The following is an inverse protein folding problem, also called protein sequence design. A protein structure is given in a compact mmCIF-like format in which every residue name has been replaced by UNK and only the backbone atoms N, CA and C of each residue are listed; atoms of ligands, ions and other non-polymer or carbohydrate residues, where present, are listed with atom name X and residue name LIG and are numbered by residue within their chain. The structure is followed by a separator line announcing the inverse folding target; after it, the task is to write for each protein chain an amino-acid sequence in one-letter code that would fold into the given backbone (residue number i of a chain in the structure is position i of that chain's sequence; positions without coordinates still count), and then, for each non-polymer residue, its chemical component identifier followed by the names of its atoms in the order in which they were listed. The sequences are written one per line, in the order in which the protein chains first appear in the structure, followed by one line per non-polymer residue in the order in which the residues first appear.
data_IF_328534625840
#
_entry.id   IF_328534625840
#
_cell.length_a   1.000
_cell.length_b   1.000
_cell.length_c   1.000
_cell.angle_alpha   90.00
_cell.angle_beta   90.00
_cell.angle_gamma   90.00
#
_symmetry.space_group_name_H-M   'P 1'
#
loop_
_entity.id
_entity.type
_entity.pdbx_description
1 polymer ?
#
# COMPACT_ATOMS: atom_id res chain seq x y z
N UNK A 1 -46.90 28.09 55.23
CA UNK A 1 -45.26 28.40 55.84
C UNK A 1 -44.65 29.03 54.47
N UNK A 2 -44.54 30.14 54.35
CA UNK A 2 -43.92 31.05 53.49
C UNK A 2 -43.66 30.71 52.01
N UNK A 3 -44.56 31.36 51.15
CA UNK A 3 -43.95 31.77 49.72
C UNK A 3 -42.37 32.18 49.55
N UNK A 4 -42.06 32.63 48.45
CA UNK A 4 -41.55 33.81 48.15
C UNK A 4 -40.44 33.37 46.32
N UNK A 5 -41.06 34.19 45.56
CA UNK A 5 -40.44 34.98 44.87
C UNK A 5 -39.10 34.19 43.53
N UNK A 6 -39.58 34.71 42.51
CA UNK A 6 -38.75 34.99 41.14
C UNK A 6 -37.83 36.11 41.45
N UNK A 7 -36.41 35.61 40.55
CA UNK A 7 -36.11 37.06 41.27
C UNK A 7 -34.79 36.58 39.53
N UNK A 8 -35.11 37.81 38.70
CA UNK A 8 -33.80 37.69 37.64
C UNK A 8 -32.82 38.52 37.60
N UNK A 9 -31.51 37.75 37.58
CA UNK A 9 -30.53 38.63 37.10
C UNK A 9 -29.31 38.38 36.27
N UNK A 10 -29.80 38.93 35.39
CA UNK A 10 -28.16 38.75 34.09
C UNK A 10 -27.27 39.15 34.84
N UNK A 11 -25.72 38.70 34.81
CA UNK A 11 -24.57 39.14 34.65
C UNK A 11 -23.51 38.50 33.19
N UNK A 12 -23.21 39.28 32.87
CA UNK A 12 -22.04 39.17 31.51
C UNK A 12 -20.42 39.10 31.57
N UNK A 13 -20.06 39.00 31.14
CA UNK A 13 -18.55 38.62 31.05
C UNK A 13 -17.68 37.75 31.35
N UNK A 14 -16.57 37.27 30.65
CA UNK A 14 -15.72 37.04 29.79
C UNK A 14 -14.97 36.46 29.54
N UNK A 15 -14.49 35.81 28.44
CA UNK A 15 -13.07 35.23 27.90
C UNK A 15 -12.70 34.00 28.08
N UNK A 16 -12.50 32.95 27.07
CA UNK A 16 -11.54 33.45 25.96
C UNK A 16 -11.82 32.87 24.51
N UNK A 17 -12.20 32.94 23.75
CA UNK A 17 -12.32 32.09 22.68
C UNK A 17 -10.56 32.42 22.17
N UNK A 18 -10.09 31.58 22.11
CA UNK A 18 -8.57 31.57 21.61
C UNK A 18 -9.09 31.00 20.18
N UNK A 19 -9.21 32.14 19.18
CA UNK A 19 -8.77 31.83 18.24
C UNK A 19 -7.94 31.26 16.89
N UNK A 20 -7.63 30.56 17.44
CA UNK A 20 -6.44 29.68 16.59
C UNK A 20 -6.56 30.24 15.29
N UNK A 21 -5.82 31.24 14.84
CA UNK A 21 -5.76 31.58 13.54
C UNK A 21 -4.45 30.61 12.48
N UNK A 22 -5.67 29.72 12.00
CA UNK A 22 -5.17 28.96 10.81
C UNK A 22 -4.76 29.52 9.85
N UNK A 23 -3.57 30.04 9.68
CA UNK A 23 -2.74 30.83 8.51
C UNK A 23 -3.13 30.19 7.79
N UNK A 24 -4.74 29.88 6.60
CA UNK A 24 -4.78 29.47 5.61
C UNK A 24 -3.28 29.84 4.45
N UNK A 25 -2.82 28.76 4.40
CA UNK A 25 -1.82 28.95 3.52
C UNK A 25 -2.35 28.56 1.60
N UNK A 26 -1.78 28.96 1.10
CA UNK A 26 -2.59 29.12 -0.43
C UNK A 26 -2.47 27.96 -0.99
N UNK A 27 -3.81 28.14 -1.69
CA UNK A 27 -4.04 26.74 -2.50
C UNK A 27 -3.61 26.80 -4.01
N UNK A 28 -2.69 25.89 -4.44
CA UNK A 28 -2.35 25.62 -5.81
C UNK A 28 -3.63 24.79 -6.91
N UNK A 29 -4.33 25.14 -6.84
CA UNK A 29 -5.18 24.46 -7.86
C UNK A 29 -4.78 23.78 -9.07
N UNK A 30 -4.24 22.36 -9.30
CA UNK A 30 -4.32 21.73 -10.41
C UNK A 30 -5.45 21.16 -10.95
N UNK A 31 -5.52 20.46 -12.51
CA UNK A 31 -7.10 19.59 -12.89
C UNK A 31 -7.18 19.19 -11.74
N UNK A 32 -8.31 18.95 -11.48
CA UNK A 32 -8.48 17.64 -10.47
C UNK A 32 -8.59 17.56 -8.70
N UNK A 33 -7.47 18.60 -8.52
CA UNK A 33 -6.86 18.43 -6.89
C UNK A 33 -6.14 19.59 -6.34
N UNK A 34 -6.39 19.70 -4.61
CA UNK A 34 -5.62 21.21 -4.47
C UNK A 34 -4.67 20.42 -3.33
N UNK A 35 -3.75 21.41 -3.10
CA UNK A 35 -2.48 21.32 -2.38
C UNK A 35 -2.78 22.32 -0.97
N UNK A 36 -2.93 21.73 0.55
CA UNK A 36 -3.30 22.25 1.16
C UNK A 36 -1.66 21.48 2.17
N UNK A 37 -0.63 22.91 2.41
CA UNK A 37 0.78 22.79 2.71
C UNK A 37 0.38 23.55 4.28
N UNK A 38 0.74 22.40 5.07
CA UNK A 38 0.69 22.67 6.69
C UNK A 38 2.69 22.74 7.04
N UNK A 39 3.08 23.44 7.33
CA UNK A 39 4.59 24.25 8.01
C UNK A 39 5.51 23.76 6.53
N UNK A 40 6.49 23.30 6.79
CA UNK A 40 7.47 23.39 5.71
C UNK A 40 7.92 21.64 5.04
N UNK A 41 6.61 20.63 5.57
CA UNK A 41 7.75 19.19 5.44
C UNK A 41 6.31 18.69 5.01
N UNK A 42 4.86 19.18 5.49
CA UNK A 42 3.59 18.07 5.71
C UNK A 42 2.27 19.03 4.72
N UNK A 43 2.28 18.08 3.73
CA UNK A 43 0.71 18.73 3.01
C UNK A 43 0.05 17.34 2.68
N UNK A 44 -1.56 18.16 2.92
CA UNK A 44 -2.29 17.68 2.07
C UNK A 44 -3.01 17.43 0.60
N UNK A 45 -3.06 16.88 -0.23
CA UNK A 45 -3.77 16.43 -1.57
C UNK A 45 -4.95 16.33 -1.45
N UNK A 46 -5.85 17.09 -1.45
CA UNK A 46 -6.95 16.72 -1.74
C UNK A 46 -8.12 16.91 -3.23
N UNK A 47 -8.40 15.62 -3.67
CA UNK A 47 -8.50 15.23 -4.67
C UNK A 47 -10.21 15.18 -4.94
N UNK A 48 -10.71 15.90 -5.88
CA UNK A 48 -12.13 15.51 -5.85
C UNK A 48 -12.40 14.46 -7.62
N UNK A 49 -13.59 13.47 -7.43
CA UNK A 49 -13.37 12.39 -8.29
C UNK A 49 -12.10 11.90 -8.83
N UNK A 50 -11.49 11.12 -8.00
CA UNK A 50 -9.84 10.79 -8.33
C UNK A 50 -10.19 9.65 -9.84
N UNK A 51 -9.16 10.24 -10.52
CA UNK A 51 -8.70 9.19 -11.43
C UNK A 51 -7.90 7.76 -10.79
N UNK A 52 -7.71 6.73 -11.71
CA UNK A 52 -7.18 5.35 -11.09
C UNK A 52 -5.93 5.94 -10.34
N UNK A 53 -5.05 6.78 -10.65
CA UNK A 53 -3.71 7.01 -9.83
C UNK A 53 -3.28 8.79 -9.82
N UNK A 54 -2.68 8.70 -8.81
CA UNK A 54 -2.18 10.12 -8.45
C UNK A 54 -0.95 10.02 -8.98
N UNK A 55 -0.32 10.34 -10.23
CA UNK A 55 1.26 9.87 -10.43
C UNK A 55 2.27 10.86 -10.05
N UNK A 56 3.29 10.00 -8.97
CA UNK A 56 3.90 10.98 -8.18
C UNK A 56 5.50 10.62 -9.24
N UNK A 57 6.23 11.67 -9.36
CA UNK A 57 7.37 12.15 -9.82
C UNK A 57 8.48 11.95 -8.54
N UNK A 58 9.56 10.96 -9.20
CA UNK A 58 10.93 10.45 -7.76
C UNK A 58 11.89 10.83 -8.54
N UNK A 59 12.87 11.42 -7.49
CA UNK A 59 14.35 11.93 -7.89
C UNK A 59 14.74 10.43 -6.98
N UNK A 60 15.87 9.74 -7.91
CA UNK A 60 16.70 8.40 -7.42
C UNK A 60 17.31 9.34 -5.93
N UNK A 61 18.11 10.51 -6.07
CA UNK A 61 19.28 10.61 -5.52
C UNK A 61 18.82 11.38 -4.09
N UNK A 62 17.32 11.84 -3.88
CA UNK A 62 17.11 12.18 -2.87
C UNK A 62 16.24 11.36 -1.57
N UNK A 63 16.38 11.77 0.10
CA UNK A 63 15.33 11.29 1.08
C UNK A 63 14.17 10.99 0.81
N UNK A 64 13.76 9.78 1.54
CA UNK A 64 11.98 9.92 0.95
C UNK A 64 11.02 10.32 1.69
N UNK A 65 10.37 10.74 0.51
CA UNK A 65 8.67 11.04 1.46
C UNK A 65 7.94 9.77 2.35
N UNK A 66 7.00 10.79 2.76
CA UNK A 66 6.12 9.62 2.85
C UNK A 66 4.36 9.87 2.89
N UNK A 67 4.17 9.33 1.94
CA UNK A 67 2.84 8.98 1.03
C UNK A 67 1.85 8.23 2.03
N UNK A 68 0.66 8.87 2.18
CA UNK A 68 -0.20 7.58 2.74
C UNK A 68 -1.79 8.16 2.38
N UNK A 69 -2.73 7.25 1.97
CA UNK A 69 -3.88 7.86 1.62
C UNK A 69 -4.86 7.48 2.90
N UNK A 70 -5.22 8.73 2.95
CA UNK A 70 -6.16 8.74 4.37
C UNK A 70 -7.38 8.07 4.18
N UNK A 71 -8.11 8.63 3.01
CA UNK A 71 -9.47 8.09 2.76
C UNK A 71 -9.25 6.75 2.94
N UNK A 72 -8.37 5.74 2.88
CA UNK A 72 -7.77 3.88 2.11
C UNK A 72 -7.82 3.42 3.56
N UNK A 73 -6.81 2.13 2.99
CA UNK A 73 -6.06 1.51 4.13
C UNK A 73 -4.66 3.23 4.35
N UNK A 74 -4.13 3.00 5.66
CA UNK A 74 -3.42 4.21 6.36
C UNK A 74 -2.08 3.62 6.06
N UNK A 75 -1.58 3.22 5.46
CA UNK A 75 -0.15 2.75 5.69
C UNK A 75 0.71 3.69 5.14
N UNK A 76 1.81 4.55 5.47
CA UNK A 76 2.72 5.15 5.08
C UNK A 76 3.60 4.49 3.99
N UNK A 77 3.71 4.66 2.68
CA UNK A 77 4.81 4.75 1.34
C UNK A 77 6.20 5.73 1.61
N UNK A 78 7.53 4.92 1.71
CA UNK A 78 8.46 5.45 1.66
C UNK A 78 8.83 5.92 0.31
N UNK A 79 8.71 7.30 -0.35
CA UNK A 79 8.82 7.58 -1.94
C UNK A 79 9.50 8.81 -1.73
N UNK A 80 10.65 8.39 -2.90
CA UNK A 80 11.90 9.60 -3.26
C UNK A 80 11.38 10.60 -3.86
N UNK A 81 10.30 11.65 -3.21
CA UNK A 81 9.30 12.01 -4.24
C UNK A 81 10.42 13.48 -4.72
N UNK A 82 10.16 13.41 -5.89
CA UNK A 82 11.52 14.71 -6.68
C UNK A 82 11.23 16.35 -6.13
N UNK A 83 12.49 16.36 -5.49
CA UNK A 83 12.88 17.36 -5.08
C UNK A 83 13.61 18.93 -5.96
N UNK A 84 14.70 18.16 -6.35
CA UNK A 84 15.08 19.19 -7.74
C UNK A 84 14.40 19.06 -9.34
N UNK A 85 14.57 17.69 -9.63
CA UNK A 85 14.18 17.15 -11.23
C UNK A 85 13.12 15.50 -10.74
N UNK A 86 12.66 15.59 -12.20
CA UNK A 86 11.89 14.60 -11.95
C UNK A 86 12.65 13.26 -13.04
N UNK A 87 13.52 12.15 -12.09
CA UNK A 87 13.99 11.14 -13.23
C UNK A 87 12.75 10.22 -13.60
N UNK A 88 11.22 9.78 -13.29
CA UNK A 88 10.59 9.43 -13.44
C UNK A 88 9.23 9.34 -13.00
N UNK A 89 8.17 8.54 -13.03
CA UNK A 89 7.18 8.86 -12.33
C UNK A 89 6.11 7.10 -11.80
N UNK A 90 5.59 7.35 -10.49
CA UNK A 90 5.17 5.60 -9.89
C UNK A 90 3.50 5.89 -9.79
N UNK A 91 2.87 4.97 -10.06
CA UNK A 91 1.18 5.12 -10.05
C UNK A 91 0.81 5.22 -8.26
N UNK A 92 0.71 5.69 -7.84
CA UNK A 92 -0.28 5.56 -6.66
C UNK A 92 -1.90 5.25 -6.68
N UNK A 93 -1.73 4.61 -6.51
CA UNK A 93 -3.42 4.09 -6.32
C UNK A 93 -4.69 4.91 -5.52
N UNK A 94 -5.36 4.95 -6.35
CA UNK A 94 -6.47 5.86 -5.74
C UNK A 94 -7.83 5.03 -5.58
N UNK A 95 -8.48 5.66 -4.88
CA UNK A 95 -10.18 4.66 -4.68
C UNK A 95 -10.47 4.69 -5.55
N UNK A 96 -11.36 3.74 -6.40
CA UNK A 96 -12.24 3.85 -7.72
C UNK A 96 -13.35 3.95 -6.96
N UNK A 97 -14.06 4.87 -7.65
CA UNK A 97 -15.61 5.63 -7.68
C UNK A 97 -15.46 6.32 -6.85
N UNK A 98 -14.80 6.52 -5.85
CA UNK A 98 -14.76 7.94 -4.62
C UNK A 98 -15.02 8.89 -5.01
N UNK A 99 -15.73 9.89 -4.42
CA UNK A 99 -15.75 11.16 -4.40
C UNK A 99 -15.01 11.93 -4.44
N UNK A 100 -14.12 11.55 -3.49
CA UNK A 100 -13.26 12.67 -2.86
C UNK A 100 -12.06 11.23 -2.41
N UNK A 101 -10.79 11.43 -2.60
CA UNK A 101 -10.01 11.12 -2.04
C UNK A 101 -8.71 12.16 -1.48
N UNK A 102 -8.08 11.94 0.09
CA UNK A 102 -7.19 12.65 0.77
C UNK A 102 -5.83 12.14 1.05
N UNK A 103 -5.06 12.03 -0.30
CA UNK A 103 -3.77 11.68 0.21
C UNK A 103 -2.44 12.90 0.84
N UNK A 104 -2.16 11.93 2.40
CA UNK A 104 -1.36 12.74 3.31
C UNK A 104 0.41 12.55 2.88
N UNK A 105 0.90 13.82 2.58
CA UNK A 105 2.17 13.67 2.31
C UNK A 105 3.29 14.09 3.62
N UNK A 106 4.41 13.74 3.81
CA UNK A 106 4.95 14.17 5.10
C UNK A 106 6.58 14.48 4.54
N UNK A 107 7.75 14.95 5.00
CA UNK A 107 8.73 14.85 5.09
C UNK A 107 9.76 15.19 3.66
N UNK A 108 8.66 16.19 2.74
CA UNK A 108 8.95 16.94 1.55
C UNK A 108 8.34 17.88 1.77
N UNK A 109 9.78 18.51 1.20
CA UNK A 109 9.99 20.51 1.36
C UNK A 109 8.51 21.22 0.67
N UNK A 110 8.06 22.39 0.70
CA UNK A 110 7.10 22.90 -0.04
C UNK A 110 7.50 23.80 -1.35
N UNK A 111 9.06 23.55 -1.87
CA UNK A 111 9.20 24.08 -2.96
C UNK A 111 9.79 23.42 -3.64
N UNK A 112 9.44 21.59 -3.48
CA UNK A 112 9.48 20.83 -4.03
C UNK A 112 9.62 20.79 -5.96
N UNK A 113 9.75 20.45 -6.66
CA UNK A 113 9.44 19.90 -7.78
C UNK A 113 8.42 19.07 -7.77
N UNK A 114 7.85 18.46 -6.80
CA UNK A 114 7.31 16.97 -7.20
C UNK A 114 5.62 17.69 -6.93
N UNK A 115 5.55 19.01 -6.46
CA UNK A 115 4.19 19.22 -6.38
C UNK A 115 3.60 20.16 -7.67
N UNK A 116 4.87 20.76 -8.37
CA UNK A 116 4.31 20.86 -9.79
C UNK A 116 4.55 19.85 -11.04
N UNK A 117 4.79 19.23 -10.71
CA UNK A 117 5.07 18.05 -11.83
C UNK A 117 3.99 16.56 -11.42
N UNK A 118 3.95 16.15 -10.21
CA UNK A 118 2.25 15.31 -9.74
C UNK A 118 1.10 15.95 -10.70
N UNK A 119 0.34 14.75 -10.84
CA UNK A 119 -0.69 15.24 -11.65
C UNK A 119 -1.27 13.20 -11.97
N UNK A 120 -3.33 13.38 -11.92
CA UNK A 120 -3.86 12.61 -11.77
C UNK A 120 -3.72 11.93 -13.66
N UNK A 121 -4.08 10.72 -13.36
CA UNK A 121 -4.18 9.63 -14.60
C UNK A 121 -4.85 8.41 -14.28
N UNK A 122 -5.53 8.14 -15.25
CA UNK A 122 -6.04 6.55 -15.55
C UNK A 122 -5.59 5.25 -16.15
N UNK A 123 -4.07 5.94 -16.21
CA UNK A 123 -3.44 4.97 -17.30
C UNK A 123 -1.77 5.47 -16.63
N UNK A 124 -1.02 4.42 -16.79
CA UNK A 124 0.61 4.44 -16.39
C UNK A 124 1.15 3.69 -17.50
N UNK A 125 2.21 4.66 -18.09
CA UNK A 125 2.78 4.01 -19.19
C UNK A 125 4.40 2.87 -18.93
N UNK A 126 3.48 1.68 -19.57
CA UNK A 126 4.55 0.69 -18.71
C UNK A 126 5.34 -0.43 -20.21
N UNK A 127 5.17 0.87 -21.39
CA UNK A 127 6.01 0.41 -22.76
C UNK A 127 7.11 0.42 -22.25
N UNK A 128 7.93 -0.88 -22.14
CA UNK A 128 9.60 -1.43 -22.46
C UNK A 128 10.54 -0.37 -23.07
N UNK A 129 11.43 0.41 -22.38
CA UNK A 129 12.28 0.97 -23.33
C UNK A 129 13.70 1.75 -22.59
N UNK A 130 13.90 -0.29 -22.02
CA UNK A 130 15.12 -0.90 -21.34
C UNK A 130 15.82 -1.90 -21.89
N UNK A 131 17.19 -1.22 -22.71
CA UNK A 131 18.26 -2.20 -23.25
C UNK A 131 18.22 -3.58 -22.66
N UNK A 132 18.04 -3.15 -21.38
CA UNK A 132 18.86 -4.19 -20.65
C UNK A 132 17.60 -5.56 -19.82
N UNK A 133 16.72 -4.90 -20.34
CA UNK A 133 15.28 -5.60 -19.73
C UNK A 133 15.44 -7.16 -20.93
N UNK A 134 14.88 -8.63 -20.15
CA UNK A 134 15.36 -9.64 -20.36
C UNK A 134 14.32 -10.20 -21.23
N UNK A 135 14.42 -10.90 -22.69
CA UNK A 135 13.24 -11.05 -23.48
C UNK A 135 12.44 -12.16 -22.86
N UNK A 136 13.12 -13.01 -22.34
CA UNK A 136 12.24 -14.59 -21.71
C UNK A 136 12.26 -14.82 -20.48
N UNK A 137 12.78 -13.48 -19.46
CA UNK A 137 13.05 -13.64 -18.27
C UNK A 137 12.03 -13.06 -17.51
N UNK A 138 10.82 -13.36 -16.76
CA UNK A 138 10.40 -11.95 -16.21
C UNK A 138 10.90 -11.07 -14.95
N UNK A 139 9.95 -9.95 -15.48
CA UNK A 139 10.43 -8.84 -14.92
C UNK A 139 9.51 -8.00 -14.35
N UNK A 140 9.04 -7.54 -13.63
CA UNK A 140 7.64 -6.24 -13.36
C UNK A 140 7.69 -5.70 -14.42
N UNK A 141 6.79 -4.72 -14.47
CA UNK A 141 6.72 -4.07 -15.52
C UNK A 141 7.78 -2.91 -15.31
N UNK A 142 7.54 -2.38 -14.02
CA UNK A 142 8.34 -1.16 -13.38
C UNK A 142 8.91 -1.55 -11.96
N UNK A 143 9.45 -0.91 -11.40
CA UNK A 143 9.97 -0.74 -10.22
C UNK A 143 10.96 -1.79 -9.87
N UNK A 144 11.16 -2.64 -8.03
CA UNK A 144 11.83 -3.06 -7.91
C UNK A 144 11.50 -4.92 -7.36
N UNK A 145 12.01 -5.92 -8.07
CA UNK A 145 11.68 -6.85 -7.93
C UNK A 145 12.83 -7.67 -6.88
N UNK A 146 12.71 -9.05 -6.00
CA UNK A 146 13.31 -10.08 -5.85
C UNK A 146 12.62 -11.31 -5.24
N UNK A 147 12.47 -11.72 -4.20
CA UNK A 147 12.20 -13.56 -4.15
C UNK A 147 10.98 -13.80 -5.28
N UNK A 148 10.90 -14.57 -5.89
CA UNK A 148 9.65 -15.27 -6.35
C UNK A 148 9.26 -16.08 -4.78
N UNK A 149 7.79 -15.45 -5.03
CA UNK A 149 6.57 -16.11 -3.57
C UNK A 149 5.15 -16.79 -4.24
N UNK A 150 4.52 -17.44 -3.50
CA UNK A 150 3.69 -18.05 -3.57
C UNK A 150 3.06 -18.80 -4.93
N UNK A 151 3.82 -19.79 -5.34
CA UNK A 151 4.63 -20.38 -6.23
C UNK A 151 3.09 -21.11 -6.41
N UNK A 152 2.20 -21.31 -6.91
CA UNK A 152 1.01 -22.55 -7.17
C UNK A 152 0.66 -22.42 -8.60
N UNK A 153 0.08 -23.78 -8.83
CA UNK A 153 -0.61 -24.03 -10.04
C UNK A 153 -2.16 -24.46 -9.46
N UNK A 154 -3.06 -23.83 -10.45
CA UNK A 154 -4.19 -24.17 -10.80
C UNK A 154 -5.12 -23.69 -11.44
N UNK A 155 -6.27 -24.38 -12.25
CA UNK A 155 -7.07 -24.15 -12.94
C UNK A 155 -6.43 -24.16 -14.01
N UNK A 156 -5.32 -24.02 -15.07
CA UNK A 156 -4.46 -24.15 -15.84
C UNK A 156 -3.38 -23.06 -15.91
N UNK A 157 -3.88 -22.21 -14.84
CA UNK A 157 -2.66 -21.47 -14.44
C UNK A 157 -1.44 -21.80 -13.64
N UNK A 158 -0.17 -21.08 -14.07
CA UNK A 158 0.81 -20.82 -13.16
C UNK A 158 0.36 -19.50 -12.59
N UNK A 159 0.65 -19.79 -11.32
CA UNK A 159 1.00 -18.63 -10.83
C UNK A 159 2.36 -17.97 -10.09
N UNK A 160 3.06 -16.81 -10.56
CA UNK A 160 4.22 -16.12 -10.25
C UNK A 160 3.79 -15.00 -9.35
N UNK A 161 3.73 -14.92 -7.75
CA UNK A 161 3.88 -13.76 -7.10
C UNK A 161 5.05 -13.07 -6.72
N UNK A 162 5.53 -12.30 -6.26
CA UNK A 162 7.16 -11.95 -5.93
C UNK A 162 6.90 -10.70 -4.78
N UNK A 163 8.02 -10.51 -4.40
CA UNK A 163 8.68 -9.61 -3.75
C UNK A 163 8.49 -8.24 -4.25
N UNK A 164 8.09 -7.30 -4.13
CA UNK A 164 7.92 -6.03 -5.23
C UNK A 164 7.85 -4.67 -4.59
N UNK A 165 8.67 -3.61 -4.96
CA UNK A 165 8.51 -2.33 -4.56
C UNK A 165 7.65 -1.39 -6.10
N UNK A 166 6.21 -0.89 -5.79
CA UNK A 166 5.86 -0.49 -6.73
C UNK A 166 6.04 1.06 -6.95
N UNK A 167 6.88 1.48 -5.91
CA UNK A 167 7.04 2.71 -5.77
C UNK A 167 8.45 3.45 -5.59
N UNK A 168 9.42 2.66 -5.86
CA UNK A 168 10.73 3.16 -6.24
C UNK A 168 11.60 1.55 -6.81
N UNK A 169 13.14 2.51 -7.71
CA UNK A 169 13.63 1.08 -8.06
C UNK A 169 14.91 0.67 -7.30
N UNK A 170 14.14 0.47 -6.11
CA UNK A 170 15.35 -0.24 -4.46
C UNK A 170 13.91 -0.92 -3.81
N UNK A 171 14.93 -1.53 -2.87
CA UNK A 171 14.15 -2.36 -1.85
C UNK A 171 13.91 -1.07 -1.59
N UNK A 172 12.40 -1.27 -0.97
CA UNK A 172 11.91 -0.44 0.34
C UNK A 172 10.21 -1.12 -0.15
N UNK A 173 9.27 -0.80 0.85
CA UNK A 173 7.65 -1.03 0.25
C UNK A 173 7.03 -2.18 0.08
N UNK A 174 7.61 -3.10 0.45
CA UNK A 174 7.55 -4.80 0.09
C UNK A 174 6.09 -5.09 -0.18
N UNK A 175 6.00 -5.40 -1.12
CA UNK A 175 4.51 -6.16 -1.58
C UNK A 175 4.26 -7.37 -2.29
N UNK A 176 3.19 -7.92 -2.19
CA UNK A 176 3.66 -8.95 -3.40
C UNK A 176 2.79 -8.76 -4.89
N UNK A 177 3.59 -8.36 -5.99
CA UNK A 177 3.33 -8.09 -7.26
C UNK A 177 3.02 -9.79 -7.87
N UNK A 178 1.71 -9.70 -9.03
CA UNK A 178 1.53 -10.93 -9.66
C UNK A 178 1.55 -11.21 -10.82
N UNK A 179 1.88 -12.15 -11.77
CA UNK A 179 1.91 -13.05 -13.08
C UNK A 179 1.21 -14.05 -12.67
N UNK A 180 0.62 -14.22 -13.84
CA UNK A 180 -0.01 -15.35 -14.56
C UNK A 180 0.50 -15.96 -15.74
N UNK A 181 0.68 -17.31 -16.10
CA UNK A 181 0.91 -18.03 -17.49
C UNK A 181 0.70 -19.20 -17.53
N UNK A 182 0.58 -19.66 -18.86
CA UNK A 182 -0.32 -21.17 -19.16
C UNK A 182 1.41 -21.80 -19.10
N UNK A 183 2.27 -21.75 -19.26
CA UNK A 183 3.50 -22.04 -20.10
C UNK A 183 4.71 -22.04 -19.22
N UNK A 184 4.64 -20.77 -18.14
CA UNK A 184 6.03 -20.38 -17.51
C UNK A 184 7.02 -19.72 -18.35
N UNK A 185 6.42 -19.18 -19.60
CA UNK A 185 7.34 -18.11 -20.39
C UNK A 185 6.57 -17.25 -20.51
N UNK A 186 5.41 -17.06 -21.16
CA UNK A 186 4.64 -15.47 -21.31
C UNK A 186 3.58 -15.43 -20.28
N UNK A 187 3.92 -14.17 -19.56
CA UNK A 187 3.47 -13.97 -18.71
C UNK A 187 2.64 -12.54 -18.70
N UNK A 188 1.51 -12.51 -17.95
CA UNK A 188 0.28 -11.86 -18.12
C UNK A 188 0.84 -11.23 -16.88
N UNK A 189 1.00 -9.93 -16.79
CA UNK A 189 0.74 -9.09 -15.28
C UNK A 189 -0.51 -8.59 -14.93
N UNK A 190 -0.81 -9.09 -13.27
CA UNK A 190 -1.65 -8.23 -12.74
C UNK A 190 -1.51 -7.58 -11.60
N UNK A 191 -2.74 -6.58 -11.22
CA UNK A 191 -2.33 -6.16 -10.21
C UNK A 191 -1.97 -6.82 -9.06
N UNK A 192 -1.05 -6.09 -8.15
CA UNK A 192 -0.72 -6.01 -6.99
C UNK A 192 -1.29 -6.80 -6.06
N UNK A 193 -1.05 -8.04 -5.77
CA UNK A 193 -1.70 -9.35 -4.59
C UNK A 193 -2.40 -9.28 -3.50
N UNK A 194 -1.04 -8.44 -2.77
CA UNK A 194 -1.30 -8.42 -1.64
C UNK A 194 -0.20 -6.78 -1.07
N UNK A 195 -0.81 -5.86 -1.09
CA UNK A 195 -0.36 -4.22 -0.45
C UNK A 195 0.37 -4.54 1.10
N UNK A 196 1.01 -3.69 1.14
CA UNK A 196 2.03 -3.39 2.68
C UNK A 196 0.78 -2.80 3.08
N UNK A 197 0.64 -2.99 4.47
CA UNK A 197 0.05 -2.40 5.54
C UNK A 197 0.42 -1.92 7.11
N UNK A 198 -0.04 -1.09 7.91
CA UNK A 198 0.16 -0.94 9.19
C UNK A 198 0.78 -2.11 10.01
N UNK A 199 0.50 -3.29 9.61
CA UNK A 199 1.34 -4.30 9.84
C UNK A 199 2.77 -4.65 10.20
N UNK A 200 3.25 -4.05 8.60
CA UNK A 200 4.45 -3.61 7.54
C UNK A 200 4.65 -4.41 6.61
N UNK A 201 5.84 -4.45 6.27
CA UNK A 201 6.41 -4.56 4.62
C UNK A 201 5.56 -6.22 4.56
N UNK A 202 5.18 -6.43 3.29
CA UNK A 202 4.53 -8.20 2.73
C UNK A 202 5.88 -8.46 2.41
N UNK A 203 6.71 -9.51 3.22
CA UNK A 203 7.74 -10.25 3.01
C UNK A 203 7.36 -11.85 2.20
N UNK A 204 8.37 -12.52 1.67
CA UNK A 204 8.39 -13.75 1.30
C UNK A 204 7.77 -14.47 1.66
N UNK A 205 7.09 -15.68 1.18
CA UNK A 205 6.15 -16.96 1.40
C UNK A 205 5.61 -18.12 0.80
N UNK A 206 4.75 -18.39 0.85
CA UNK A 206 4.02 -19.42 -0.13
C UNK A 206 2.64 -19.42 -0.05
N UNK A 207 2.06 -20.35 -1.23
CA UNK A 207 0.48 -20.43 -1.10
C UNK A 207 0.52 -21.73 -1.47
N UNK A 208 -0.77 -22.60 -1.25
CA UNK A 208 -1.89 -23.38 -1.47
C UNK A 208 -2.79 -23.17 -1.83
N UNK A 209 -3.43 -24.42 -2.40
CA UNK A 209 -4.88 -24.58 -3.27
C UNK A 209 -5.45 -25.74 -2.17
N UNK A 210 -6.07 -24.69 -0.96
CA UNK A 210 -7.06 -25.99 -0.34
C UNK A 210 -8.23 -26.48 -1.03
N UNK A 211 -8.03 -27.55 -1.27
CA UNK A 211 -8.88 -28.24 -2.38
C UNK A 211 -9.72 -28.53 -1.07
N UNK A 212 -10.07 -29.19 0.38
CA UNK A 212 -10.75 -29.44 0.54
C UNK A 212 -11.48 -28.53 2.07
N UNK A 213 -11.52 -26.95 1.70
CA UNK A 213 -11.43 -26.31 2.44
C UNK A 213 -10.98 -26.66 4.03
N UNK A 214 -10.22 -26.23 3.70
CA UNK A 214 -9.83 -26.94 5.29
C UNK A 214 -9.41 -26.09 6.17
N UNK A 215 -9.19 -24.34 5.75
CA UNK A 215 -9.45 -22.88 6.10
C UNK A 215 -10.66 -22.52 6.20
N UNK A 216 -11.74 -23.00 5.87
CA UNK A 216 -12.82 -22.36 5.91
C UNK A 216 -13.32 -21.40 4.78
N UNK A 217 -12.28 -21.21 3.81
CA UNK A 217 -12.69 -20.04 2.51
C UNK A 217 -12.99 -20.46 1.43
N UNK A 218 -13.73 -21.78 1.33
CA UNK A 218 -14.19 -22.67 0.07
C UNK A 218 -13.37 -23.16 -0.75
N UNK A 219 -13.89 -24.40 -1.26
CA UNK A 219 -12.85 -25.91 -1.74
C UNK A 219 -12.15 -24.81 -3.02
N UNK A 220 -11.01 -25.18 -2.93
CA UNK A 220 -9.80 -25.05 -3.76
C UNK A 220 -9.77 -23.48 -3.47
N UNK A 221 -9.94 -22.33 -2.51
CA UNK A 221 -9.36 -21.22 -2.61
C UNK A 221 -7.88 -21.38 -2.21
N UNK A 222 -7.37 -20.25 -2.58
CA UNK A 222 -5.77 -20.10 -2.54
C UNK A 222 -5.74 -19.39 -1.33
N UNK A 223 -4.81 -20.47 -0.28
CA UNK A 223 -4.32 -20.00 1.07
C UNK A 223 -2.61 -19.34 0.60
N UNK A 224 -2.54 -18.31 1.19
CA UNK A 224 -1.46 -17.92 1.15
C UNK A 224 -0.34 -17.60 2.40
N UNK A 225 0.53 -17.67 2.85
CA UNK A 225 1.24 -17.71 3.79
C UNK A 225 2.52 -16.34 3.93
N UNK A 226 2.47 -15.41 4.79
CA UNK A 226 3.45 -14.57 3.86
C UNK A 226 4.09 -14.04 5.26
N UNK A 227 5.67 -13.57 5.36
CA UNK A 227 6.10 -12.28 6.93
C UNK A 227 5.43 -11.26 6.36
N UNK A 228 5.42 -10.64 8.09
CA UNK A 228 4.98 -9.61 8.13
C UNK A 228 6.01 -8.52 8.76
N UNK A 229 6.98 -7.97 8.19
CA UNK A 229 8.30 -7.26 8.62
C UNK A 229 8.49 -5.60 8.83
N UNK A 230 8.34 -5.63 10.51
CA UNK A 230 8.44 -4.18 10.90
C UNK A 230 9.31 -3.63 11.56
N UNK A 231 9.71 -2.50 12.12
CA UNK A 231 10.38 -1.97 13.14
C UNK A 231 9.80 -2.86 15.32
N UNK A 232 8.46 -2.27 14.30
CA UNK A 232 7.61 -2.52 16.06
C UNK A 232 7.31 -4.30 16.42
N UNK A 233 6.97 -4.82 15.34
CA UNK A 233 6.32 -6.02 15.48
C UNK A 233 7.37 -7.32 14.95
N UNK A 234 9.06 -6.66 14.35
CA UNK A 234 9.98 -7.38 13.76
C UNK A 234 8.82 -8.53 13.19
N UNK A 235 9.59 -9.85 12.64
CA UNK A 235 9.49 -10.50 11.33
C UNK A 235 7.89 -11.03 12.10
N UNK A 236 6.65 -11.88 11.47
CA UNK A 236 5.70 -12.47 11.98
C UNK A 236 4.83 -12.99 10.80
N UNK A 237 4.46 -14.46 10.86
CA UNK A 237 3.54 -14.92 9.95
C UNK A 237 2.45 -14.55 9.78
N UNK A 238 2.05 -14.09 8.56
CA UNK A 238 0.43 -14.15 8.21
C UNK A 238 -0.28 -15.01 7.34
N UNK A 239 -1.18 -14.85 6.78
CA UNK A 239 -2.30 -15.53 6.39
C UNK A 239 -3.42 -14.74 5.39
N UNK A 240 -3.37 -14.70 4.06
CA UNK A 240 -4.41 -14.75 3.38
C UNK A 240 -5.44 -15.44 2.73
N UNK A 241 -6.48 -15.35 1.75
CA UNK A 241 -6.85 -15.95 1.12
C UNK A 241 -7.64 -15.13 0.05
N UNK A 242 -7.71 -16.47 -0.98
CA UNK A 242 -8.41 -15.51 -2.16
C UNK A 242 -9.44 -17.06 -2.58
N UNK A 243 -10.73 -16.53 -3.09
CA UNK A 243 -11.75 -16.98 -3.32
C UNK A 243 -12.06 -16.96 -5.23
N UNK A 244 -11.15 -15.75 -6.00
CA UNK A 244 -11.32 -15.72 -7.44
C UNK A 244 -10.26 -16.33 -8.15
N UNK A 245 -9.41 -17.10 -7.66
CA UNK A 245 -8.47 -18.15 -8.30
C UNK A 245 -7.01 -16.83 -8.62
N UNK A 246 -6.94 -16.49 -7.09
CA UNK A 246 -5.86 -15.83 -7.01
C UNK A 246 -5.91 -14.26 -7.16
N UNK A 247 -6.29 -14.09 -7.84
CA UNK A 247 -6.52 -12.35 -8.45
C UNK A 247 -6.68 -11.52 -7.32
N UNK A 248 -7.62 -11.39 -6.26
CA UNK A 248 -7.38 -10.81 -5.00
C UNK A 248 -7.33 -11.63 -3.86
N UNK A 249 -6.70 -10.84 -2.70
CA UNK A 249 -6.76 -11.48 -1.38
C UNK A 249 -7.11 -10.77 -0.54
N UNK A 250 -7.54 -11.63 0.33
CA UNK A 250 -8.17 -10.87 2.27
C UNK A 250 -7.74 -11.47 2.94
N UNK A 251 -6.47 -10.63 3.82
CA UNK A 251 -5.81 -10.83 4.68
C UNK A 251 -6.70 -11.13 5.61
N UNK A 252 -6.18 -12.35 6.59
CA UNK A 252 -7.19 -12.84 7.91
C UNK A 252 -6.91 -12.17 9.04
N UNK A 253 -7.90 -11.75 9.22
CA UNK A 253 -8.51 -10.96 10.34
C UNK A 253 -7.93 -11.14 11.63
N UNK A 254 -7.34 -11.98 12.02
CA UNK A 254 -6.37 -12.61 13.10
C UNK A 254 -5.24 -12.53 13.30
N UNK A 255 -4.57 -12.09 11.83
CA UNK A 255 -2.98 -12.03 11.98
C UNK A 255 -2.46 -11.73 13.00
N UNK A 256 -1.33 -11.66 13.46
CA UNK A 256 -0.06 -12.88 12.60
C UNK A 256 -0.93 -14.25 13.23
N UNK A 257 -0.32 -15.33 12.43
CA UNK A 257 -0.93 -16.53 12.77
C UNK A 257 -0.13 -17.05 13.51
N UNK A 258 1.72 -16.81 13.33
CA UNK A 258 2.80 -17.15 14.61
C UNK A 258 3.55 -16.25 14.53
N UNK A 259 3.97 -16.25 15.61
CA UNK A 259 5.04 -15.37 16.22
C UNK A 259 6.30 -15.83 16.51
N UNK A 260 7.54 -15.17 16.79
CA UNK A 260 8.77 -16.28 16.77
C UNK A 260 8.99 -16.58 18.67
N UNK A 261 8.83 -17.29 19.66
CA UNK A 261 8.67 -17.87 20.70
C UNK A 261 9.65 -17.20 21.88
N UNK A 262 10.91 -17.03 21.00
CA UNK A 262 12.12 -16.76 21.82
C UNK A 262 11.94 -15.44 21.40
N UNK A 263 11.52 -14.39 20.89
CA UNK A 263 11.10 -12.81 20.72
C UNK A 263 13.09 -12.61 19.99
N UNK A 264 13.12 -13.63 19.05
CA UNK A 264 13.95 -12.91 17.35
C UNK A 264 13.34 -12.38 17.06
N UNK A 265 14.09 -11.24 16.27
CA UNK A 265 13.31 -10.61 15.28
C UNK A 265 13.77 -10.98 13.89
N UNK A 266 14.32 -12.21 13.30
CA UNK A 266 14.77 -12.80 12.14
C UNK A 266 13.75 -13.96 12.65
N UNK A 267 12.73 -13.73 11.62
CA UNK A 267 12.29 -15.07 11.31
C UNK A 267 10.80 -15.10 10.54
N UNK A 268 10.94 -15.36 9.27
CA UNK A 268 10.89 -15.09 7.93
C UNK A 268 10.48 -16.68 7.06
N UNK A 269 9.93 -16.39 5.59
CA UNK A 269 9.97 -16.79 4.95
C UNK A 269 8.90 -18.61 4.91
N UNK A 270 7.67 -18.28 5.48
CA UNK A 270 6.99 -19.47 5.51
C UNK A 270 7.16 -20.22 4.25
N UNK A 271 7.25 -21.44 4.34
CA UNK A 271 6.70 -22.60 3.56
C UNK A 271 5.80 -23.74 4.21
N UNK A 272 4.79 -23.65 3.60
CA UNK A 272 3.75 -24.43 3.65
C UNK A 272 3.14 -25.47 2.73
N UNK A 273 2.94 -26.46 3.40
CA UNK A 273 2.48 -28.06 2.06
C UNK A 273 2.11 -28.72 2.38
N UNK A 274 1.10 -29.34 1.58
CA UNK A 274 0.38 -30.50 2.09
C UNK A 274 0.75 -31.82 2.10
N UNK A 275 1.13 -32.39 3.68
CA UNK A 275 1.86 -33.64 3.76
C UNK A 275 0.82 -34.91 3.72
N UNK A 276 0.62 -34.82 2.88
CA UNK A 276 -0.50 -35.93 2.22
C UNK A 276 -0.31 -37.25 3.34
N UNK A 277 0.94 -37.90 3.80
CA UNK A 277 1.27 -39.50 4.56
C UNK A 277 0.48 -39.03 6.22
N UNK A 278 0.61 -37.77 6.52
CA UNK A 278 0.27 -37.32 8.14
C UNK A 278 -1.31 -36.73 7.95
N UNK A 279 -1.69 -36.36 6.39
CA UNK A 279 -2.92 -35.42 6.24
C UNK A 279 -2.81 -34.21 6.95
N UNK A 280 -1.88 -33.39 7.07
CA UNK A 280 -1.66 -31.96 7.89
C UNK A 280 -0.91 -31.44 7.13
N UNK A 281 -1.16 -29.87 7.18
CA UNK A 281 -0.04 -28.92 6.89
C UNK A 281 1.36 -28.61 7.14
#
# INVERSE_FOLDING_TARGET
MKATILNNSKNFLMGCAVSVSLASCQSASKEGFTLEQQGDTLTLVHITNPAKYLLLPVEEHTGEGQVCLVTGNPADMDIRLAKKETDYFVPFELPAGAKEAVVRIRKTPKDAVCWKEMKLSDTFDTTNRDKFRPLYHHTPLYGWMNDANGLVYKDGEYHLYFQYNPYGSVWGNMHWGHSVSRDLVHWEHLPVALARDTMGHIFSGSSVVDKDNTAGYGAGSIVSFYTSASDKNGQIQCMAHSSDNGRTFTKYEKNPVLTPFDGLKDFRDPKVFWYAPEEKW
#
